data_IF_795535773157
#
_entry.id   IF_795535773157
#
_cell.length_a   1.000
_cell.length_b   1.000
_cell.length_c   1.000
_cell.angle_alpha   90.00
_cell.angle_beta   90.00
_cell.angle_gamma   90.00
#
_symmetry.space_group_name_H-M   'P 1'
#
loop_
_entity.id
_entity.type
_entity.pdbx_description
1 polymer ?
#
# COMPACT_ATOMS: atom_id res chain seq x y z
N UNK A 1 -0.91 -36.74 13.31
CA UNK A 1 -0.99 -36.65 12.18
C UNK A 1 -0.17 -35.48 11.35
N UNK A 2 0.57 -35.80 10.32
CA UNK A 2 1.25 -34.57 9.62
C UNK A 2 0.51 -33.91 9.25
N UNK A 3 0.18 -32.91 9.62
CA UNK A 3 -0.28 -31.72 8.73
C UNK A 3 0.38 -31.30 7.40
N UNK A 4 -0.31 -30.56 6.43
CA UNK A 4 0.13 -29.98 5.20
C UNK A 4 1.92 -29.40 5.62
N UNK A 5 2.57 -30.03 4.63
CA UNK A 5 4.06 -29.16 4.73
C UNK A 5 3.57 -28.06 3.78
N UNK A 6 4.40 -26.75 4.67
CA UNK A 6 4.43 -25.61 3.82
C UNK A 6 4.90 -26.13 2.58
N UNK A 7 4.93 -25.32 1.20
CA UNK A 7 5.83 -25.40 0.38
C UNK A 7 5.92 -23.53 -0.18
N UNK A 8 7.38 -23.20 -0.47
CA UNK A 8 7.94 -22.16 -0.78
C UNK A 8 7.85 -22.02 -2.69
N UNK A 9 6.58 -21.05 -2.56
CA UNK A 9 7.06 -20.76 -4.04
C UNK A 9 7.27 -19.21 -4.21
N UNK A 10 7.81 -19.16 -5.79
CA UNK A 10 8.27 -17.95 -5.88
C UNK A 10 7.26 -17.10 -6.28
N UNK A 11 6.57 -15.90 -6.04
CA UNK A 11 5.07 -15.08 -6.27
C UNK A 11 5.51 -14.66 -7.84
N UNK A 12 6.21 -14.20 -8.41
CA UNK A 12 6.25 -13.89 -9.88
C UNK A 12 6.27 -15.54 -10.63
N UNK A 13 7.01 -16.21 -10.66
CA UNK A 13 6.75 -17.44 -11.43
C UNK A 13 5.03 -18.19 -11.11
N UNK A 14 4.71 -17.92 -9.94
CA UNK A 14 3.22 -18.50 -10.09
C UNK A 14 2.08 -17.14 -10.44
N UNK A 15 2.56 -16.20 -10.25
CA UNK A 15 1.83 -14.96 -11.30
C UNK A 15 1.68 -14.66 -12.88
N UNK A 16 2.80 -15.08 -13.33
CA UNK A 16 3.14 -15.65 -14.80
C UNK A 16 2.46 -16.66 -15.48
N UNK A 17 2.02 -17.83 -14.39
CA UNK A 17 1.84 -18.83 -15.08
C UNK A 17 0.11 -19.07 -14.64
N UNK A 18 -0.52 -18.32 -13.71
CA UNK A 18 -1.50 -17.71 -13.74
C UNK A 18 -2.39 -16.89 -14.69
N UNK A 19 -1.16 -15.88 -15.44
CA UNK A 19 -2.11 -14.98 -16.35
C UNK A 19 -1.45 -15.60 -17.55
N UNK A 20 -0.83 -16.80 -18.07
CA UNK A 20 -0.66 -17.21 -18.93
C UNK A 20 -2.20 -18.40 -19.36
N UNK A 21 -2.56 -19.25 -17.77
CA UNK A 21 -3.62 -20.06 -17.75
C UNK A 21 -5.18 -18.78 -18.25
N UNK A 22 -5.26 -17.90 -17.60
CA UNK A 22 -5.99 -17.12 -17.60
C UNK A 22 -6.13 -15.27 -18.13
N UNK A 23 -5.72 -15.46 -19.82
CA UNK A 23 -5.59 -14.13 -20.37
C UNK A 23 -6.11 -12.74 -19.42
N UNK A 24 -7.22 -13.48 -19.84
CA UNK A 24 -8.50 -12.28 -19.07
C UNK A 24 -8.26 -11.79 -17.69
N UNK A 25 -7.56 -12.39 -17.11
CA UNK A 25 -7.60 -11.85 -15.86
C UNK A 25 -6.68 -10.64 -15.55
N UNK A 26 -5.56 -10.37 -16.17
CA UNK A 26 -4.57 -9.16 -16.06
C UNK A 26 -5.67 -8.09 -16.83
N UNK A 27 -6.19 -8.04 -17.85
CA UNK A 27 -7.09 -7.11 -17.79
C UNK A 27 -8.47 -6.65 -16.88
N UNK A 28 -8.73 -7.36 -16.43
CA UNK A 28 -9.71 -7.90 -14.95
C UNK A 28 -9.34 -6.95 -13.87
N UNK A 29 -7.31 -7.49 -13.81
CA UNK A 29 -7.10 -6.76 -12.14
C UNK A 29 -6.69 -5.35 -12.44
N UNK A 30 -6.31 -4.73 -13.62
CA UNK A 30 -6.15 -3.66 -14.01
C UNK A 30 -7.22 -2.66 -13.89
N UNK A 31 -8.23 -2.63 -14.20
CA UNK A 31 -9.56 -2.41 -14.35
C UNK A 31 -9.95 -2.48 -12.71
N UNK A 32 -10.09 -3.06 -11.77
CA UNK A 32 -10.33 -3.61 -10.53
C UNK A 32 -8.94 -2.64 -10.05
N UNK A 33 -8.06 -2.68 -9.95
CA UNK A 33 -6.72 -1.96 -9.52
C UNK A 33 -7.20 0.02 -9.63
N UNK A 34 -7.45 -0.11 -10.88
CA UNK A 34 -7.89 1.26 -11.24
C UNK A 34 -9.17 1.59 -10.27
N UNK A 35 -9.92 1.12 -10.14
CA UNK A 35 -11.16 1.53 -9.31
C UNK A 35 -10.69 1.81 -7.50
N UNK A 36 -9.73 0.84 -6.83
CA UNK A 36 -8.87 0.70 -6.06
C UNK A 36 -8.40 1.70 -5.72
N UNK A 37 -7.99 2.37 -6.31
CA UNK A 37 -7.29 3.58 -6.20
C UNK A 37 -8.04 5.12 -5.51
N UNK A 38 -8.99 4.31 -6.39
CA UNK A 38 -10.47 6.32 -6.36
C UNK A 38 -10.59 5.80 -5.09
N UNK A 39 -10.85 4.46 -4.80
CA UNK A 39 -11.70 4.55 -3.00
C UNK A 39 -10.44 4.48 -2.21
N UNK A 40 -9.15 3.92 -2.59
CA UNK A 40 -8.48 4.16 -1.15
C UNK A 40 -8.06 5.20 -1.35
N UNK A 41 -8.30 6.01 -2.12
CA UNK A 41 -7.97 8.07 -1.73
C UNK A 41 -8.44 8.29 -0.48
N UNK A 42 -9.76 8.00 -0.40
CA UNK A 42 -10.63 8.46 0.43
C UNK A 42 -10.54 7.94 2.18
N UNK A 43 -9.19 6.80 2.27
CA UNK A 43 -8.68 6.49 3.68
C UNK A 43 -7.69 7.48 4.20
N UNK A 44 -6.79 7.93 3.32
CA UNK A 44 -5.84 8.81 3.92
C UNK A 44 -5.90 10.42 3.89
N UNK A 45 -5.99 10.93 4.19
CA UNK A 45 -6.10 12.71 3.68
C UNK A 45 -4.34 12.96 3.88
N UNK A 46 -3.56 13.14 2.76
CA UNK A 46 -2.04 13.88 3.09
C UNK A 46 -2.25 15.31 3.30
N UNK A 47 -1.29 15.34 3.97
CA UNK A 47 -0.56 16.64 4.45
C UNK A 47 1.12 16.49 3.85
N UNK A 48 0.76 18.12 3.55
CA UNK A 48 2.62 18.03 3.11
C UNK A 48 3.03 19.56 3.96
N UNK A 49 4.04 19.20 4.28
CA UNK A 49 5.30 19.79 5.16
C UNK A 49 6.33 20.27 4.22
N UNK A 50 7.31 21.31 4.58
CA UNK A 50 8.50 21.52 3.86
C UNK A 50 9.29 22.01 4.65
N UNK A 51 10.41 22.11 4.78
CA UNK A 51 11.52 22.20 5.53
C UNK A 51 12.05 21.79 6.72
N UNK A 52 12.95 22.06 7.84
CA UNK A 52 13.82 21.18 9.31
C UNK A 52 11.98 21.59 10.14
N UNK A 53 11.42 22.85 10.31
CA UNK A 53 10.53 22.83 11.43
C UNK A 53 9.15 22.35 11.03
N UNK A 54 9.04 21.87 9.79
CA UNK A 54 7.65 21.26 9.26
C UNK A 54 8.10 19.72 9.90
N UNK A 55 9.37 18.86 9.39
CA UNK A 55 9.47 18.03 9.88
C UNK A 55 9.87 17.87 11.51
N UNK A 56 10.70 18.72 12.09
CA UNK A 56 10.43 18.48 13.39
C UNK A 56 9.02 18.29 14.27
N UNK A 57 8.22 19.36 13.75
CA UNK A 57 6.58 19.43 14.14
C UNK A 57 6.17 18.18 14.06
N UNK A 58 6.09 17.40 13.08
CA UNK A 58 5.73 16.19 12.50
C UNK A 58 5.85 15.35 13.05
N UNK A 59 7.48 15.48 13.74
CA UNK A 59 7.73 13.94 14.50
C UNK A 59 7.46 13.70 15.72
N UNK A 60 7.28 15.28 16.44
CA UNK A 60 6.92 15.46 17.77
C UNK A 60 5.51 15.21 17.70
N UNK A 61 4.57 15.74 16.91
CA UNK A 61 3.18 15.00 16.91
C UNK A 61 3.30 13.49 16.75
N UNK A 62 3.85 12.82 15.80
CA UNK A 62 4.12 11.59 15.96
C UNK A 62 4.34 10.78 16.81
N UNK A 63 5.61 10.98 17.51
CA UNK A 63 6.06 10.63 18.77
C UNK A 63 4.92 10.31 20.12
N UNK A 64 3.92 11.87 20.48
CA UNK A 64 3.40 11.79 21.60
C UNK A 64 1.55 11.24 21.15
N UNK A 65 1.45 10.28 19.41
CA UNK A 65 0.35 9.88 19.24
C UNK A 65 -0.41 10.65 18.36
N UNK A 66 -0.45 12.29 18.43
CA UNK A 66 -1.36 13.71 17.70
C UNK A 66 -1.26 13.51 16.65
N UNK A 67 -1.14 12.15 15.90
CA UNK A 67 -1.46 12.03 14.27
C UNK A 67 -2.04 11.01 14.23
N UNK A 68 -3.55 11.07 13.78
CA UNK A 68 -4.43 9.83 13.36
C UNK A 68 -4.48 9.38 12.21
N UNK A 69 -4.69 7.82 12.27
CA UNK A 69 -4.51 6.99 11.74
C UNK A 69 -4.76 6.84 9.99
N UNK A 70 -5.51 7.99 9.76
CA UNK A 70 -6.27 8.47 8.67
C UNK A 70 -5.47 9.77 7.74
N UNK A 71 -4.35 10.68 8.89
CA UNK A 71 -3.74 11.22 8.88
C UNK A 71 -2.76 10.68 8.12
N UNK A 72 -1.89 10.92 6.47
CA UNK A 72 -0.78 10.74 5.67
C UNK A 72 0.27 12.22 5.98
N UNK A 73 1.57 12.27 6.71
CA UNK A 73 2.47 12.98 6.33
C UNK A 73 3.62 12.87 5.11
N UNK A 74 4.03 14.03 4.53
CA UNK A 74 4.48 13.99 3.34
C UNK A 74 5.37 14.98 3.45
N UNK A 75 6.79 15.21 3.87
CA UNK A 75 7.51 15.60 4.28
C UNK A 75 8.85 15.83 3.15
N UNK A 76 9.31 16.98 3.09
CA UNK A 76 10.56 16.91 2.44
C UNK A 76 11.48 18.26 3.32
N UNK A 77 12.56 18.06 2.83
CA UNK A 77 13.60 19.58 3.10
C UNK A 77 13.32 20.75 2.36
#
# INVERSE_FOLDING_TARGET
MPGPKPEFFFVPTYAAERLKAEPDLGPVMQRDLRGFYEASRAFVTAQRGVGAEAIQSAWARLATGDVPPNQGLVLSF
#
